data_IF_963010673307
#
_entry.id   IF_963010673307
#
_cell.length_a   1.000
_cell.length_b   1.000
_cell.length_c   1.000
_cell.angle_alpha   90.00
_cell.angle_beta   90.00
_cell.angle_gamma   90.00
#
_symmetry.space_group_name_H-M   'P 1'
#
loop_
_entity.id
_entity.type
_entity.pdbx_description
1 polymer ?
#
# COMPACT_ATOMS: atom_id res chain seq x y z
N UNK A 1 -11.84 -5.28 0.31
CA UNK A 1 -12.30 -4.66 -1.05
C UNK A 1 -11.83 -3.68 -1.66
N UNK A 2 -11.02 -2.59 -1.08
CA UNK A 2 -10.47 -1.45 -1.47
C UNK A 2 -9.66 -2.13 -2.81
N UNK A 3 -9.17 -2.89 -3.08
CA UNK A 3 -8.18 -3.16 -3.50
C UNK A 3 -9.18 -4.34 -5.30
N UNK A 4 -10.69 -3.99 -5.05
CA UNK A 4 -11.12 -4.38 -6.03
C UNK A 4 -11.26 -4.33 -7.21
N UNK A 5 -10.49 -3.16 -8.03
CA UNK A 5 -10.07 -2.56 -9.20
C UNK A 5 -8.81 -3.66 -9.62
N UNK A 6 -7.94 -4.61 -8.44
CA UNK A 6 -6.81 -5.12 -9.12
C UNK A 6 -7.30 -6.08 -10.13
N UNK A 7 -8.64 -6.67 -10.04
CA UNK A 7 -9.36 -7.69 -10.87
C UNK A 7 -9.36 -7.31 -12.46
N UNK A 8 -9.20 -5.79 -12.75
CA UNK A 8 -9.16 -5.56 -13.87
C UNK A 8 -7.61 -5.61 -14.61
N UNK A 9 -6.56 -5.48 -14.38
CA UNK A 9 -5.20 -6.33 -14.63
C UNK A 9 -4.31 -7.27 -13.41
N UNK A 10 -4.62 -8.05 -12.96
CA UNK A 10 -4.29 -9.08 -12.06
C UNK A 10 -2.30 -9.41 -11.80
N UNK A 11 -2.36 -9.33 -12.80
CA UNK A 11 -1.02 -9.88 -13.14
C UNK A 11 0.10 -8.71 -13.20
N UNK A 12 -0.33 -7.57 -13.17
CA UNK A 12 0.56 -6.31 -12.48
C UNK A 12 0.55 -6.54 -11.12
N UNK A 13 -0.14 -6.66 -10.41
CA UNK A 13 0.12 -7.11 -8.87
C UNK A 13 0.56 -8.36 -7.98
N UNK A 14 1.38 -8.09 -7.45
CA UNK A 14 2.32 -9.08 -6.40
C UNK A 14 1.68 -10.08 -6.00
N UNK A 15 0.91 -9.72 -5.53
CA UNK A 15 -0.09 -10.98 -4.87
C UNK A 15 -1.01 -12.02 -5.80
N UNK A 16 -1.05 -11.20 -7.30
CA UNK A 16 -1.92 -12.46 -8.02
C UNK A 16 -0.48 -13.16 -9.37
N UNK A 17 0.30 -12.97 -9.24
CA UNK A 17 1.28 -12.78 -9.91
C UNK A 17 1.45 -15.06 -9.96
N UNK A 18 0.92 -15.44 -11.00
CA UNK A 18 1.21 -16.80 -10.63
C UNK A 18 2.61 -17.18 -11.41
N UNK A 19 3.93 -16.51 -12.37
CA UNK A 19 5.03 -16.70 -12.82
C UNK A 19 6.28 -15.76 -12.07
N UNK A 20 7.17 -16.58 -12.85
CA UNK A 20 7.98 -15.51 -12.01
C UNK A 20 8.90 -14.61 -13.17
N UNK A 21 7.88 -14.44 -13.70
CA UNK A 21 7.65 -12.94 -14.91
C UNK A 21 6.87 -11.87 -14.50
N UNK A 22 7.85 -10.50 -14.16
CA UNK A 22 7.10 -9.52 -13.91
C UNK A 22 6.87 -8.76 -14.98
N UNK A 23 5.72 -8.67 -15.44
CA UNK A 23 4.93 -7.82 -16.59
C UNK A 23 5.30 -6.39 -16.13
N UNK A 24 5.53 -5.97 -15.32
CA UNK A 24 6.28 -4.55 -15.28
C UNK A 24 7.81 -4.29 -15.60
N UNK A 25 8.65 -5.58 -15.99
CA UNK A 25 9.54 -5.37 -16.33
C UNK A 25 9.97 -5.35 -18.37
N UNK A 26 8.54 -5.38 -18.69
CA UNK A 26 8.62 -5.11 -20.02
C UNK A 26 7.74 -3.96 -20.93
N UNK A 27 7.30 -3.18 -19.72
CA UNK A 27 6.91 -2.01 -19.61
C UNK A 27 7.88 -0.69 -19.29
N UNK A 28 7.90 0.50 -19.45
CA UNK A 28 8.48 2.00 -19.17
C UNK A 28 7.68 1.66 -17.40
N UNK A 29 8.85 2.63 -16.20
CA UNK A 29 8.09 2.99 -15.12
C UNK A 29 6.67 3.63 -15.16
N UNK A 30 6.69 4.26 -15.91
CA UNK A 30 5.71 5.66 -15.98
C UNK A 30 4.51 4.80 -16.15
N UNK A 31 4.35 3.79 -17.34
CA UNK A 31 3.36 2.87 -17.83
C UNK A 31 2.90 2.19 -16.31
N UNK A 32 3.61 1.38 -16.26
CA UNK A 32 3.49 0.68 -14.71
C UNK A 32 3.16 2.02 -13.69
N UNK A 33 3.03 3.03 -13.57
CA UNK A 33 2.42 3.46 -12.43
C UNK A 33 0.91 4.03 -12.96
N UNK A 34 0.59 3.98 -14.26
CA UNK A 34 -0.41 4.32 -14.90
C UNK A 34 -1.25 2.98 -14.36
N UNK A 35 -1.04 1.86 -14.24
CA UNK A 35 -1.56 0.38 -14.60
C UNK A 35 -2.05 0.74 -13.25
N UNK A 36 -0.89 0.82 -12.13
CA UNK A 36 -1.14 0.67 -10.91
C UNK A 36 -2.03 1.72 -9.88
N UNK A 37 -2.10 3.41 -10.64
CA UNK A 37 -3.28 3.97 -10.37
C UNK A 37 -4.50 3.40 -10.51
N UNK A 38 -4.31 3.14 -12.13
CA UNK A 38 -5.92 2.67 -12.66
C UNK A 38 -6.78 1.51 -11.79
N UNK A 39 -6.14 1.00 -10.58
CA UNK A 39 -6.63 0.08 -10.08
C UNK A 39 -7.98 0.51 -9.08
N UNK A 40 -7.52 1.88 -8.85
CA UNK A 40 -8.29 2.78 -7.55
C UNK A 40 -9.87 3.27 -8.54
N UNK A 41 -9.30 3.59 -9.56
CA UNK A 41 -10.33 4.12 -10.50
C UNK A 41 -11.08 2.65 -11.17
N UNK A 42 -11.03 2.25 -11.46
CA UNK A 42 -11.56 0.61 -11.61
C UNK A 42 -12.23 0.27 -10.14
N UNK A 43 -11.81 -0.28 -9.55
CA UNK A 43 -12.60 -0.70 -8.22
C UNK A 43 -13.56 0.53 -7.85
N UNK A 44 -13.76 1.80 -8.12
CA UNK A 44 -14.49 2.81 -7.92
C UNK A 44 -15.97 2.18 -8.79
N UNK A 45 -15.27 2.14 -10.71
CA UNK A 45 -16.53 1.70 -11.16
C UNK A 45 -17.13 0.69 -11.29
N UNK A 46 -16.50 -0.41 -10.54
CA UNK A 46 -16.87 -1.88 -10.36
C UNK A 46 -17.62 -1.75 -9.43
N UNK A 47 -17.27 -1.16 -8.18
CA UNK A 47 -18.28 -0.31 -6.30
C UNK A 47 -19.57 -0.24 -7.43
N UNK A 48 -19.49 1.03 -7.69
CA UNK A 48 -20.48 1.50 -8.39
C UNK A 48 -21.64 0.77 -8.84
N UNK A 49 -21.45 0.11 -9.90
CA UNK A 49 -22.17 -0.81 -11.11
C UNK A 49 -22.64 -1.75 -10.29
N UNK A 50 -22.42 -2.03 -8.81
CA UNK A 50 -22.10 -3.07 -8.07
C UNK A 50 -23.37 -2.69 -6.56
N UNK A 51 -23.76 -1.51 -6.87
CA UNK A 51 -24.49 -0.59 -6.03
C UNK A 51 -23.84 -0.83 -4.49
N UNK A 52 -22.64 -0.65 -4.11
CA UNK A 52 -21.83 -0.34 -3.20
C UNK A 52 -22.02 0.60 -2.48
N UNK A 53 -22.48 0.61 -1.36
CA UNK A 53 -22.61 2.09 -0.61
C UNK A 53 -21.70 3.09 -0.63
N UNK A 54 -22.08 4.77 -1.43
CA UNK A 54 -21.17 5.79 -1.54
C UNK A 54 -19.91 5.63 -0.36
N UNK A 55 -20.28 5.61 0.99
CA UNK A 55 -19.32 5.37 2.12
C UNK A 55 -18.27 4.21 2.47
N UNK A 56 -18.40 3.26 1.42
CA UNK A 56 -17.21 2.08 1.22
C UNK A 56 -16.67 2.43 0.08
N UNK A 57 -17.33 2.77 -1.05
CA UNK A 57 -16.55 3.58 -2.50
C UNK A 57 -15.34 4.69 -1.53
N UNK A 58 -15.58 5.80 -0.86
CA UNK A 58 -14.79 6.39 -0.19
C UNK A 58 -13.67 6.01 0.16
N UNK A 59 -13.34 4.67 0.71
CA UNK A 59 -12.09 3.84 1.15
C UNK A 59 -11.60 3.46 -0.30
N UNK A 60 -12.08 3.29 -0.82
CA UNK A 60 -11.68 2.63 -2.29
C UNK A 60 -10.76 3.92 -2.77
N UNK A 61 -11.75 5.10 -2.85
CA UNK A 61 -10.83 6.13 -3.45
C UNK A 61 -9.23 6.88 -2.52
N UNK A 62 -9.40 6.22 -1.28
CA UNK A 62 -8.72 7.26 -0.23
C UNK A 62 -7.25 6.19 0.19
N UNK A 63 -7.95 5.03 -0.04
CA UNK A 63 -6.55 3.80 0.50
C UNK A 63 -5.35 4.28 0.14
N UNK A 64 -5.01 4.75 -0.76
CA UNK A 64 -3.42 5.02 -1.01
C UNK A 64 -3.75 6.74 -1.06
N UNK A 65 -4.42 7.68 -0.99
CA UNK A 65 -4.47 8.96 -0.80
C UNK A 65 -3.42 9.48 -2.49
N UNK A 66 -2.25 10.32 -2.01
CA UNK A 66 -1.17 10.68 -2.65
C UNK A 66 0.21 10.45 -2.28
N UNK A 67 0.41 8.92 -2.30
CA UNK A 67 1.53 8.11 -1.61
C UNK A 67 2.37 8.01 -2.64
N UNK A 68 3.30 8.29 -2.67
CA UNK A 68 4.58 7.82 -3.59
C UNK A 68 4.51 6.59 -4.02
N UNK A 69 4.51 6.14 -5.57
CA UNK A 69 4.71 4.79 -5.94
C UNK A 69 6.48 4.62 -5.54
N UNK A 70 7.13 4.87 -4.94
CA UNK A 70 8.25 4.59 -4.51
C UNK A 70 9.52 4.18 -5.02
N UNK A 71 9.09 2.22 -5.44
CA UNK A 71 9.58 1.22 -6.54
C UNK A 71 10.06 2.28 -7.64
N UNK A 72 9.21 2.75 -8.25
CA UNK A 72 9.34 3.42 -9.76
C UNK A 72 9.77 4.72 -9.49
N UNK A 73 9.55 5.32 -8.88
CA UNK A 73 10.24 6.59 -8.85
C UNK A 73 11.80 6.59 -8.33
N UNK A 74 11.63 5.80 -7.83
CA UNK A 74 13.19 4.95 -7.30
C UNK A 74 14.26 4.89 -8.43
N UNK A 75 13.41 3.92 -9.17
CA UNK A 75 13.94 3.21 -10.21
C UNK A 75 14.34 3.92 -11.38
N UNK A 76 13.18 5.31 -11.64
CA UNK A 76 13.69 6.14 -12.67
C UNK A 76 14.22 7.24 -12.02
N UNK A 77 14.63 7.70 -10.71
CA UNK A 77 15.04 8.80 -10.42
C UNK A 77 16.80 8.54 -10.50
N UNK A 78 17.15 7.14 -10.60
CA UNK A 78 18.82 7.04 -11.02
C UNK A 78 19.18 6.95 -12.21
N UNK A 79 18.07 7.05 -13.15
CA UNK A 79 18.53 7.32 -14.33
C UNK A 79 18.31 8.20 -15.26
N UNK A 80 17.21 9.48 -14.75
CA UNK A 80 16.63 11.10 -14.95
C UNK A 80 16.63 11.46 -13.49
N UNK A 81 17.64 12.21 -13.07
CA UNK A 81 17.76 13.50 -11.57
C UNK A 81 16.48 14.40 -11.48
N UNK A 82 15.78 14.49 -13.17
CA UNK A 82 15.85 15.85 -13.20
C UNK A 82 13.80 15.34 -12.98
N UNK A 83 13.34 14.21 -12.73
CA UNK A 83 12.24 13.49 -13.04
C UNK A 83 11.22 13.98 -11.82
N UNK A 84 9.88 14.47 -12.36
CA UNK A 84 9.23 14.99 -11.44
C UNK A 84 8.13 13.77 -10.46
N UNK A 85 8.48 13.87 -9.19
CA UNK A 85 8.38 13.10 -8.23
C UNK A 85 6.95 13.14 -8.42
N UNK A 86 5.90 14.36 -8.37
CA UNK A 86 4.23 14.16 -8.51
C UNK A 86 3.74 13.03 -9.81
N UNK A 87 5.14 12.64 -10.58
CA UNK A 87 4.21 12.08 -12.04
C UNK A 87 4.05 10.18 -11.16
N UNK A 88 4.95 10.66 -9.95
CA UNK A 88 4.98 9.19 -9.16
C UNK A 88 3.83 9.04 -7.93
N UNK A 89 3.36 9.65 -8.29
CA UNK A 89 2.08 9.58 -6.97
C UNK A 89 1.11 9.25 -7.69
N UNK A 90 0.16 8.87 -6.13
CA UNK A 90 -1.59 9.00 -6.72
C UNK A 90 -2.53 9.48 -6.82
N UNK A 91 -3.17 10.01 -7.00
CA UNK A 91 -3.78 11.27 -7.54
C UNK A 91 -4.83 11.95 -6.51
N UNK A 92 -5.06 10.55 -5.20
CA UNK A 92 -5.95 11.19 -4.42
C UNK A 92 -7.63 10.47 -4.27
N UNK A 93 -8.16 11.17 -3.69
CA UNK A 93 -8.11 11.79 -2.47
C UNK A 93 -7.35 11.25 -1.11
N UNK A 94 -7.22 12.31 -0.28
CA UNK A 94 -6.23 11.69 1.13
C UNK A 94 -7.12 11.56 1.53
N UNK A 95 -7.00 10.36 2.62
CA UNK A 95 -8.27 9.99 4.35
C UNK A 95 -8.35 11.27 4.55
N UNK A 96 -9.92 11.70 4.89
CA UNK A 96 -10.68 12.27 5.27
C UNK A 96 -11.69 11.54 6.48
N UNK A 97 -11.26 10.44 7.02
CA UNK A 97 -11.67 9.94 8.46
C UNK A 97 -10.81 9.17 9.12
N UNK A 98 -10.66 8.90 10.16
CA UNK A 98 -9.81 7.91 11.37
C UNK A 98 -9.77 6.50 10.31
N UNK A 99 -11.06 6.29 10.68
CA UNK A 99 -11.45 4.71 9.65
C UNK A 99 -10.26 4.69 8.31
N UNK A 100 -10.59 5.91 7.51
CA UNK A 100 -10.07 5.59 5.97
C UNK A 100 -8.28 5.54 6.49
N UNK A 101 -8.06 6.30 7.12
CA UNK A 101 -6.57 6.62 7.34
C UNK A 101 -6.03 5.21 7.84
N UNK A 102 -6.72 4.31 8.57
CA UNK A 102 -6.42 3.46 9.39
C UNK A 102 -6.44 2.03 7.83
N UNK A 103 -7.37 2.43 7.32
CA UNK A 103 -6.71 1.32 5.80
C UNK A 103 -5.85 1.57 5.78
N UNK A 104 -5.37 2.90 4.72
CA UNK A 104 -4.57 3.26 4.86
C UNK A 104 -2.82 2.90 5.18
N UNK A 105 -2.96 2.86 6.22
CA UNK A 105 -1.81 2.53 7.07
C UNK A 105 -2.04 1.30 7.06
N UNK A 106 -2.95 0.30 7.11
CA UNK A 106 -2.81 -0.99 7.32
C UNK A 106 -2.36 -1.66 5.65
N UNK A 107 -2.74 -1.48 5.04
CA UNK A 107 -2.29 -1.74 3.15
C UNK A 107 -1.06 -1.19 2.93
N UNK A 108 -0.80 -0.08 3.41
CA UNK A 108 1.13 0.25 3.16
C UNK A 108 2.01 -0.30 4.00
N UNK A 109 1.80 -0.92 5.29
CA UNK A 109 2.40 -2.04 6.23
C UNK A 109 2.51 -3.29 5.82
N UNK A 110 1.29 -4.30 5.64
CA UNK A 110 0.86 -5.13 4.97
C UNK A 110 1.57 -5.43 3.13
N UNK A 111 1.56 -4.47 2.61
CA UNK A 111 2.20 -4.70 0.98
C UNK A 111 3.65 -4.37 1.49
N UNK A 112 4.29 -3.92 2.36
CA UNK A 112 5.61 -3.50 2.47
C UNK A 112 6.31 -4.64 3.23
N UNK A 113 5.55 -5.21 4.58
CA UNK A 113 5.98 -6.67 5.14
C UNK A 113 5.88 -7.77 3.66
N UNK A 114 5.05 -7.76 3.26
CA UNK A 114 4.75 -9.19 2.08
C UNK A 114 6.68 -8.92 1.34
N UNK A 115 7.02 -7.81 0.87
CA UNK A 115 8.42 -8.09 0.28
C UNK A 115 9.73 -8.08 1.45
N UNK A 116 9.37 -8.38 2.62
CA UNK A 116 10.18 -9.07 3.36
C UNK A 116 10.51 -10.27 3.50
N UNK A 117 11.95 -10.46 3.02
CA UNK A 117 12.20 -12.53 3.24
C UNK A 117 12.80 -12.96 5.03
N UNK A 118 11.58 -13.44 5.55
CA UNK A 118 11.37 -14.03 7.24
C UNK A 118 12.32 -12.64 7.96
N UNK A 119 11.16 -11.40 7.68
CA UNK A 119 11.04 -10.61 9.12
C UNK A 119 11.60 -10.88 10.19
N UNK A 120 12.49 -10.54 10.78
CA UNK A 120 13.12 -10.18 12.48
C UNK A 120 11.96 -9.24 13.39
N UNK A 121 11.64 -9.09 14.39
CA UNK A 121 10.72 -8.40 15.03
C UNK A 121 11.27 -6.79 14.60
N UNK A 122 12.41 -6.74 14.78
CA UNK A 122 13.44 -5.47 15.00
C UNK A 122 12.64 -4.69 13.77
N UNK A 123 12.72 -5.72 12.10
CA UNK A 123 12.98 -4.96 10.94
C UNK A 123 11.44 -4.95 10.97
N UNK A 124 10.03 -5.51 11.09
CA UNK A 124 8.94 -5.24 11.59
C UNK A 124 8.57 -3.81 12.02
N UNK A 125 9.68 -3.99 13.49
CA UNK A 125 9.55 -2.52 13.81
C UNK A 125 9.50 -1.30 13.38
N UNK A 126 10.84 -1.75 12.51
CA UNK A 126 11.97 -0.64 12.02
C UNK A 126 10.38 -0.14 10.42
N UNK A 127 10.02 -1.10 10.12
CA UNK A 127 9.16 -0.66 8.40
C UNK A 127 7.84 -0.37 9.04
N UNK A 128 7.31 -0.35 10.39
CA UNK A 128 5.81 0.09 10.60
C UNK A 128 6.18 1.55 10.73
N UNK A 129 7.36 1.99 12.15
CA UNK A 129 7.53 3.09 11.78
C UNK A 129 8.09 4.14 10.54
N UNK A 130 8.83 3.28 9.76
CA UNK A 130 9.21 4.49 8.44
C UNK A 130 7.98 4.69 7.80
N UNK A 131 7.28 3.74 7.66
CA UNK A 131 5.82 3.54 6.97
C UNK A 131 5.17 4.56 7.03
N UNK A 132 4.91 4.45 8.68
CA UNK A 132 3.91 5.99 8.69
C UNK A 132 4.18 7.09 8.96
N UNK A 133 5.69 6.92 9.65
CA UNK A 133 6.23 8.39 9.68
C UNK A 133 6.07 9.05 8.16
N UNK A 134 6.76 8.34 7.30
CA UNK A 134 6.60 9.04 5.94
C UNK A 134 5.33 9.42 5.17
N UNK A 135 4.32 8.52 5.88
CA UNK A 135 2.51 9.21 5.37
C UNK A 135 2.25 10.42 5.99
N UNK A 136 2.99 10.48 7.50
CA UNK A 136 2.65 11.40 8.32
C UNK A 136 3.55 12.85 7.72
N UNK A 137 4.85 12.55 7.11
CA UNK A 137 5.81 14.23 6.60
C UNK A 137 4.79 14.30 5.41
N UNK A 138 4.56 13.36 4.80
CA UNK A 138 3.67 13.57 3.59
C UNK A 138 2.76 14.13 3.38
N UNK A 139 1.55 14.59 4.69
CA UNK A 139 0.83 14.74 5.10
C UNK A 139 -0.56 14.57 4.47
N UNK A 140 -0.60 12.90 4.92
CA UNK A 140 -1.74 12.55 4.30
C UNK A 140 -2.93 12.23 5.08
N UNK A 141 -2.58 12.73 6.41
CA UNK A 141 -3.67 12.46 7.11
C UNK A 141 -4.14 13.84 7.62
N UNK A 142 -3.45 15.15 7.02
CA UNK A 142 -4.09 16.18 7.16
C UNK A 142 -5.88 16.90 7.40
N UNK A 143 -6.79 15.72 6.56
CA UNK A 143 -7.95 16.10 6.76
C UNK A 143 -8.71 14.91 7.64
N UNK A 144 -7.52 14.12 8.42
CA UNK A 144 -8.18 13.30 9.48
C UNK A 144 -8.09 13.83 11.14
N UNK A 145 -8.84 13.81 12.03
CA UNK A 145 -9.05 14.24 13.15
C UNK A 145 -8.18 12.72 13.68
N UNK A 146 -7.09 12.86 13.88
CA UNK A 146 -5.74 11.90 14.14
C UNK A 146 -4.65 12.93 15.16
N UNK A 147 -4.54 12.90 16.30
CA UNK A 147 -3.61 12.89 17.19
C UNK A 147 -2.36 11.67 17.19
N UNK A 148 -1.24 12.76 17.61
CA UNK A 148 0.01 11.74 17.64
C UNK A 148 -0.13 10.33 18.66
N UNK A 149 -1.09 10.78 19.71
CA UNK A 149 -1.31 9.34 20.80
C UNK A 149 -2.26 8.05 19.82
N UNK A 150 -3.05 8.79 18.93
CA UNK A 150 -3.86 7.72 18.21
C UNK A 150 -2.57 7.13 17.32
N UNK A 151 -1.40 7.81 16.53
CA UNK A 151 -0.51 7.53 15.37
C UNK A 151 0.49 6.21 16.25
N UNK A 152 0.62 6.96 17.72
CA UNK A 152 1.52 5.72 18.21
C UNK A 152 0.68 4.64 18.65
N UNK A 153 -0.78 4.44 19.23
CA UNK A 153 -0.91 3.30 19.49
C UNK A 153 -1.38 2.26 18.14
N UNK A 154 -1.53 2.74 17.27
CA UNK A 154 -2.25 2.62 16.03
C UNK A 154 -0.67 1.29 15.28
N UNK A 155 0.77 2.31 15.88
CA UNK A 155 1.95 1.88 15.39
C UNK A 155 2.42 0.43 15.95
N UNK A 156 1.54 0.62 16.90
CA UNK A 156 2.19 -0.45 18.45
C UNK A 156 1.56 -1.73 18.37
N UNK A 157 0.24 -1.39 17.78
CA UNK A 157 -0.97 -2.58 17.74
C UNK A 157 -0.46 -3.53 16.03
N UNK A 158 0.05 -2.55 15.31
CA UNK A 158 0.63 -3.37 13.60
C UNK A 158 1.37 -3.83 14.20
N UNK A 159 2.85 -3.27 14.55
CA UNK A 159 3.68 -4.08 14.91
C UNK A 159 3.48 -5.33 15.60
N UNK A 160 2.56 -5.72 16.83
CA UNK A 160 1.77 -6.72 17.93
C UNK A 160 1.49 -7.94 16.24
N UNK A 161 0.92 -7.47 15.52
CA UNK A 161 -0.15 -7.88 14.52
C UNK A 161 0.73 -8.88 13.61
N UNK A 162 1.53 -7.83 13.13
CA UNK A 162 2.09 -8.21 11.87
C UNK A 162 3.35 -9.63 12.86
N UNK A 163 4.54 -9.22 14.00
CA UNK A 163 4.97 -9.90 14.65
C UNK A 163 4.52 -11.64 14.89
N UNK A 164 3.14 -11.53 15.25
CA UNK A 164 2.00 -12.86 14.97
C UNK A 164 1.73 -13.15 13.78
N UNK A 165 1.42 -12.73 13.09
CA UNK A 165 1.48 -13.54 11.48
C UNK A 165 3.32 -13.76 11.68
N UNK A 166 4.02 -13.27 11.25
CA UNK A 166 5.42 -13.73 11.12
C UNK A 166 5.73 -14.82 11.91
N UNK A 167 5.51 -15.18 13.54
CA UNK A 167 5.41 -16.37 14.36
C UNK A 167 4.88 -16.95 14.00
N UNK A 168 3.79 -17.29 13.41
CA UNK A 168 3.00 -18.48 13.13
C UNK A 168 3.23 -18.95 12.15
N UNK A 169 3.78 -18.18 10.51
CA UNK A 169 4.47 -19.09 9.21
C UNK A 169 5.88 -19.63 9.66
N UNK A 170 6.43 -18.83 10.62
CA UNK A 170 8.03 -19.99 11.01
C UNK A 170 7.62 -21.01 11.39
N UNK A 171 6.82 -21.35 11.85
CA UNK A 171 6.54 -22.53 13.07
C UNK A 171 5.69 -23.67 12.68
N UNK A 172 5.18 -23.58 11.35
CA UNK A 172 4.32 -24.66 10.47
C UNK A 172 5.98 -25.16 9.25
N UNK A 173 6.70 -23.88 8.94
CA UNK A 173 7.64 -24.77 7.97
C UNK A 173 8.89 -25.56 8.48
N UNK A 174 8.98 -25.48 10.19
CA UNK A 174 9.65 -26.77 10.63
C UNK A 174 9.28 -28.28 10.88
N UNK A 175 8.31 -28.06 10.38
CA UNK A 175 7.40 -29.82 10.56
C UNK A 175 7.26 -30.68 9.58
N UNK A 176 8.43 -30.50 8.69
CA UNK A 176 8.33 -32.10 7.07
C UNK A 176 9.84 -32.34 7.33
N UNK A 177 10.17 -33.05 8.11
CA UNK A 177 11.66 -34.52 8.19
C UNK A 177 10.70 -35.32 7.19
#
# INVERSE_FOLDING_TARGET
>A
HHDIGKISNPSFFTENQLSEQNPHDNITSKESVEIIKQHVLDGVKLAKNAGVPERIIEFIKTHHGTNLIGYFYNKEAKLDPEIKKVDFRYDGPKPFSVEMALVMMCDSVEAATKSLDKPDNDKIDSFVETIIDKQVEDQQFENCELTFKNISIIKSVLKEKLKNIYHIRVSYSDGSN
#
